data_IF_771118338119
#
_entry.id   IF_771118338119
#
_cell.length_a   1.000
_cell.length_b   1.000
_cell.length_c   1.000
_cell.angle_alpha   90.00
_cell.angle_beta   90.00
_cell.angle_gamma   90.00
#
_symmetry.space_group_name_H-M   'P 1'
#
loop_
_entity.id
_entity.type
_entity.pdbx_description
1 polymer ?
#
# COMPACT_ATOMS: atom_id res chain seq x y z
N UNK A 1 9.24 -0.52 -17.49
CA UNK A 1 9.67 -0.17 -16.03
C UNK A 1 10.88 -0.52 -15.31
N UNK A 2 11.82 -0.37 -14.70
CA UNK A 2 12.80 -0.74 -13.62
C UNK A 2 11.79 -0.82 -12.21
N UNK A 3 12.17 -2.36 -11.67
CA UNK A 3 11.34 -2.44 -10.62
C UNK A 3 12.00 -1.73 -9.33
N UNK A 4 11.22 -1.25 -8.10
CA UNK A 4 11.43 -0.54 -7.17
C UNK A 4 12.99 -1.19 -6.57
N UNK A 5 13.90 -0.38 -5.86
CA UNK A 5 14.64 -1.46 -5.24
C UNK A 5 14.27 -2.07 -3.77
N UNK A 6 14.22 -3.49 -3.30
CA UNK A 6 13.49 -3.63 -1.91
C UNK A 6 14.29 -3.23 -0.78
N UNK A 7 14.01 -3.16 0.08
CA UNK A 7 14.83 -2.40 1.31
C UNK A 7 14.31 -3.47 2.42
N UNK A 8 13.34 -4.16 2.94
CA UNK A 8 12.67 -4.66 3.79
C UNK A 8 13.85 -5.39 4.09
N UNK A 9 15.09 -6.11 4.24
CA UNK A 9 15.98 -6.60 4.62
C UNK A 9 16.71 -5.62 5.62
N UNK A 10 16.55 -4.33 5.66
CA UNK A 10 16.76 -3.39 6.29
C UNK A 10 16.45 -2.75 6.77
N UNK A 11 14.94 -3.35 7.46
CA UNK A 11 14.32 -2.16 8.39
C UNK A 11 14.76 -2.14 9.59
N UNK A 12 15.83 -3.06 10.00
CA UNK A 12 16.49 -2.68 11.41
C UNK A 12 18.10 -1.84 11.24
N UNK A 13 17.90 -1.49 10.18
CA UNK A 13 19.20 -0.74 10.05
C UNK A 13 19.07 0.85 9.19
N UNK A 14 18.57 1.70 10.11
CA UNK A 14 18.60 2.81 9.72
C UNK A 14 19.41 3.50 9.26
N UNK A 15 20.23 3.46 9.60
CA UNK A 15 21.76 4.11 8.36
C UNK A 15 21.78 3.63 7.40
N UNK A 16 21.48 2.21 6.87
CA UNK A 16 21.30 1.69 5.81
C UNK A 16 20.09 2.72 4.91
N UNK A 17 18.76 2.40 5.55
CA UNK A 17 17.29 3.31 5.24
C UNK A 17 17.80 4.38 4.76
N UNK A 18 18.32 5.10 5.68
CA UNK A 18 18.97 6.56 4.99
C UNK A 18 19.77 6.86 3.91
N UNK A 19 20.69 6.08 4.14
CA UNK A 19 21.90 6.24 2.99
C UNK A 19 20.98 5.77 1.08
N UNK A 20 20.00 5.28 1.89
CA UNK A 20 18.77 4.64 0.30
C UNK A 20 18.26 5.91 -0.22
N UNK A 21 17.04 6.79 1.02
CA UNK A 21 16.42 7.71 0.52
C UNK A 21 17.30 8.75 0.56
N UNK A 22 18.50 9.18 0.74
CA UNK A 22 19.39 10.30 0.52
C UNK A 22 19.65 9.50 -1.79
N UNK A 23 20.02 8.56 -1.49
CA UNK A 23 20.63 8.26 -3.11
C UNK A 23 19.44 7.90 -3.47
N UNK A 24 18.17 7.12 -3.57
CA UNK A 24 16.99 7.00 -4.17
C UNK A 24 15.83 7.68 -4.25
N UNK A 25 15.71 8.57 -3.29
CA UNK A 25 14.39 9.34 -3.05
C UNK A 25 13.30 9.21 -2.45
N UNK A 26 13.50 7.26 -2.39
CA UNK A 26 12.33 6.57 -1.79
C UNK A 26 13.20 5.29 -1.27
N UNK A 27 11.78 4.65 -0.71
CA UNK A 27 11.98 3.77 0.17
C UNK A 27 10.68 2.48 -0.21
N UNK A 28 10.78 1.22 -0.97
CA UNK A 28 9.63 0.27 -0.85
C UNK A 28 10.42 -0.74 -0.19
N UNK A 29 9.36 -0.92 0.98
CA UNK A 29 9.24 -1.96 1.94
C UNK A 29 8.22 -2.82 1.61
N UNK A 30 8.18 -4.06 1.69
CA UNK A 30 7.26 -5.41 1.70
C UNK A 30 6.84 -5.14 3.00
N UNK A 31 5.55 -5.63 2.89
CA UNK A 31 4.60 -6.07 4.39
C UNK A 31 4.94 -5.23 5.77
N UNK A 32 5.04 -3.77 5.24
CA UNK A 32 5.42 -2.84 6.76
C UNK A 32 4.22 -2.43 7.54
N UNK A 33 2.68 -3.12 6.26
CA UNK A 33 1.76 -2.89 7.42
C UNK A 33 0.95 -3.86 7.39
N UNK A 34 0.37 -4.43 8.17
CA UNK A 34 -0.49 -5.54 8.63
C UNK A 34 -1.42 -5.90 7.11
N UNK A 35 -1.68 -6.81 6.51
CA UNK A 35 -2.42 -6.74 5.14
C UNK A 35 -3.87 -6.61 6.14
N UNK A 36 -4.45 -7.50 6.86
CA UNK A 36 -5.58 -7.29 7.13
C UNK A 36 -6.63 -6.12 7.83
N UNK A 37 -5.50 -5.06 8.15
CA UNK A 37 -5.49 -4.09 8.54
C UNK A 37 -5.90 -2.77 7.31
N UNK A 38 -4.80 -3.25 6.43
CA UNK A 38 -4.84 -2.45 5.23
C UNK A 38 -6.31 -2.81 4.17
N UNK A 39 -6.80 -4.31 4.58
CA UNK A 39 -8.20 -4.70 4.00
C UNK A 39 -8.89 -4.27 4.61
N UNK A 40 -9.20 -3.97 5.59
CA UNK A 40 -10.98 -3.74 6.56
C UNK A 40 -10.50 -1.90 6.46
N UNK A 41 -9.49 -0.98 6.39
CA UNK A 41 -9.60 0.50 5.53
C UNK A 41 -10.39 0.26 4.33
N UNK A 42 -9.47 -0.73 3.44
CA UNK A 42 -9.82 -0.70 2.04
C UNK A 42 -11.50 -1.03 1.64
N UNK A 43 -11.89 -1.80 2.98
CA UNK A 43 -13.72 -1.86 2.55
C UNK A 43 -14.18 -0.88 3.08
N UNK A 44 -14.13 0.04 4.18
CA UNK A 44 -14.65 1.10 4.76
C UNK A 44 -14.84 2.42 3.38
N UNK A 45 -13.05 2.71 2.76
CA UNK A 45 -13.51 3.37 1.81
C UNK A 45 -14.39 2.97 0.23
N UNK A 46 -14.51 1.76 0.14
CA UNK A 46 -15.35 1.43 -0.96
C UNK A 46 -16.83 1.70 -0.43
N UNK A 47 -16.84 1.69 1.03
CA UNK A 47 -18.11 2.03 1.45
C UNK A 47 -18.66 3.08 0.75
N UNK A 48 -17.61 4.54 0.88
CA UNK A 48 -18.21 5.47 1.02
C UNK A 48 -18.23 5.56 -0.57
N UNK A 49 -16.78 4.99 -1.21
CA UNK A 49 -17.17 5.64 -2.93
C UNK A 49 -18.16 4.79 -3.84
N UNK A 50 -18.93 3.27 -2.85
CA UNK A 50 -20.20 3.04 -3.41
C UNK A 50 -21.76 4.00 -3.16
N UNK A 51 -21.59 4.51 -1.86
CA UNK A 51 -22.87 5.02 -1.23
C UNK A 51 -22.58 6.94 -2.47
N UNK A 52 -21.12 7.35 -3.16
CA UNK A 52 -21.04 8.01 -4.25
C UNK A 52 -21.49 7.89 -5.86
N UNK A 53 -21.79 6.34 -5.95
CA UNK A 53 -21.48 5.64 -7.39
C UNK A 53 -20.44 5.47 -8.28
N UNK A 54 -18.88 5.53 -7.33
CA UNK A 54 -17.87 5.77 -8.12
C UNK A 54 -17.37 4.11 -8.11
N UNK A 55 -18.25 3.18 -7.64
CA UNK A 55 -17.89 1.54 -7.74
C UNK A 55 -19.06 0.86 -8.84
N UNK A 56 -18.79 -0.03 -9.01
CA UNK A 56 -19.85 -1.18 -9.94
C UNK A 56 -20.87 -1.36 -9.29
N UNK A 57 -22.12 -1.18 -9.71
CA UNK A 57 -23.54 -1.42 -9.03
C UNK A 57 -23.24 -2.93 -8.90
N UNK A 58 -24.55 -3.42 -8.18
CA UNK A 58 -24.31 -4.94 -8.47
C UNK A 58 -23.42 -5.88 -7.83
N UNK A 59 -22.04 -5.54 -7.77
CA UNK A 59 -20.94 -6.49 -7.52
C UNK A 59 -20.61 -6.59 -5.83
N UNK A 60 -20.34 -7.07 -5.62
CA UNK A 60 -19.53 -7.73 -4.15
C UNK A 60 -18.43 -6.54 -3.98
N UNK A 61 -18.21 -5.81 -2.68
CA UNK A 61 -17.89 -4.40 -2.46
C UNK A 61 -16.45 -5.21 -3.17
N UNK A 62 -16.04 -5.64 -2.45
CA UNK A 62 -14.18 -5.89 -2.64
C UNK A 62 -14.02 -6.32 -3.86
N UNK A 63 -15.02 -6.53 -4.48
CA UNK A 63 -14.45 -6.58 -6.61
C UNK A 63 -15.22 -5.94 -7.32
N UNK A 64 -15.65 -4.74 -6.87
CA UNK A 64 -16.70 -3.18 -7.29
C UNK A 64 -15.52 -2.33 -7.71
N UNK A 65 -13.94 -2.50 -7.57
CA UNK A 65 -12.89 -1.41 -8.35
C UNK A 65 -13.07 -1.65 -9.49
#
# INVERSE_FOLDING_TARGET
MQPFLDSTDYLHDGAELGRRMERDGYLFIRGLLPAGVVEDLRMQILEIASAAGWVLPGRPLGDAV
#
